data_IF_250758555433
#
_entry.id   IF_250758555433
#
_cell.length_a   1.000
_cell.length_b   1.000
_cell.length_c   1.000
_cell.angle_alpha   90.00
_cell.angle_beta   90.00
_cell.angle_gamma   90.00
#
_symmetry.space_group_name_H-M   'P 1'
#
loop_
_entity.id
_entity.type
_entity.pdbx_description
1 polymer ?
#
# COMPACT_ATOMS: atom_id res chain seq x y z
N UNK A 1 5.16 3.03 23.78
CA UNK A 1 4.87 1.99 23.63
C UNK A 1 5.47 0.96 23.16
N UNK A 2 5.65 -0.45 24.24
CA UNK A 2 6.30 -1.51 24.33
C UNK A 2 6.37 -2.70 23.10
N UNK A 3 7.07 -3.47 22.72
CA UNK A 3 7.14 -4.01 21.91
C UNK A 3 7.06 -5.71 21.44
N UNK A 4 6.23 -5.68 22.92
CA UNK A 4 5.80 -6.85 22.72
C UNK A 4 4.27 -7.03 22.74
N UNK A 5 3.59 -7.77 21.89
CA UNK A 5 2.11 -8.26 21.79
C UNK A 5 1.76 -7.88 20.35
N UNK A 6 2.17 -9.11 19.60
CA UNK A 6 2.11 -9.41 18.37
C UNK A 6 1.70 -10.84 18.53
N UNK A 7 0.21 -11.31 19.09
CA UNK A 7 0.12 -12.40 19.21
C UNK A 7 -0.21 -13.55 18.02
N UNK A 8 1.03 -14.02 17.44
CA UNK A 8 0.98 -14.59 16.08
C UNK A 8 0.12 -15.39 16.32
N UNK A 9 -0.28 -16.05 17.26
CA UNK A 9 -1.48 -17.68 17.26
C UNK A 9 -2.79 -17.09 16.81
N UNK A 10 -3.20 -16.08 16.60
CA UNK A 10 -4.80 -15.61 16.62
C UNK A 10 -4.33 -14.72 15.09
N UNK A 11 -3.26 -14.75 14.40
CA UNK A 11 -3.38 -14.40 12.97
C UNK A 11 -4.23 -15.38 12.25
N UNK A 12 -5.46 -14.87 11.70
CA UNK A 12 -5.74 -15.90 10.50
C UNK A 12 -6.29 -15.12 9.73
N UNK A 13 -5.09 -15.47 8.43
CA UNK A 13 -4.90 -14.83 7.18
C UNK A 13 -6.09 -15.52 5.80
N UNK A 14 -6.52 -14.91 4.94
CA UNK A 14 -8.01 -15.48 4.08
C UNK A 14 -6.99 -15.17 2.68
N UNK A 15 -5.66 -15.77 2.55
CA UNK A 15 -4.75 -16.09 1.24
C UNK A 15 -5.06 -17.84 0.50
N UNK A 16 -5.17 -17.52 -1.03
CA UNK A 16 -5.39 -19.02 -1.54
C UNK A 16 -4.05 -19.46 -0.71
N UNK A 17 -3.67 -21.06 -0.51
CA UNK A 17 -2.78 -21.63 -0.29
C UNK A 17 -1.55 -21.80 -1.66
N UNK A 18 -0.49 -22.11 -2.21
CA UNK A 18 0.26 -22.19 -3.56
C UNK A 18 -0.09 -23.42 -4.02
N UNK A 19 -0.33 -23.85 -5.40
CA UNK A 19 -0.84 -25.05 -6.21
C UNK A 19 0.46 -25.96 -5.61
N UNK A 20 -0.15 -26.86 -5.11
CA UNK A 20 0.50 -28.52 -5.05
C UNK A 20 1.74 -28.99 -5.95
N UNK A 21 1.32 -28.44 -7.45
CA UNK A 21 2.17 -28.65 -8.53
C UNK A 21 3.69 -28.00 -8.72
N UNK A 22 3.72 -27.07 -8.01
CA UNK A 22 5.29 -26.53 -6.97
C UNK A 22 6.06 -26.92 -5.94
N UNK A 23 7.24 -27.24 -6.64
CA UNK A 23 7.87 -27.67 -5.21
C UNK A 23 8.56 -26.40 -4.12
N UNK A 24 7.35 -26.18 -3.70
CA UNK A 24 7.69 -25.05 -2.49
C UNK A 24 7.39 -24.93 -1.45
N UNK A 25 8.92 -25.34 -0.48
CA UNK A 25 8.96 -25.19 0.97
C UNK A 25 9.04 -23.97 1.67
N UNK A 26 7.68 -23.65 2.10
CA UNK A 26 7.34 -22.31 2.75
C UNK A 26 7.90 -22.77 4.11
N UNK A 27 9.05 -22.18 4.51
CA UNK A 27 9.88 -21.89 5.36
C UNK A 27 9.68 -20.74 6.36
N UNK A 28 8.66 -20.41 7.41
CA UNK A 28 8.26 -19.96 8.58
C UNK A 28 7.08 -18.20 7.84
N UNK A 29 6.61 -18.17 8.61
CA UNK A 29 5.68 -17.00 8.32
C UNK A 29 6.22 -15.67 7.96
N UNK A 30 6.89 -15.23 7.33
CA UNK A 30 7.98 -13.80 7.35
C UNK A 30 6.50 -12.46 6.91
N UNK A 31 5.73 -11.91 7.92
CA UNK A 31 5.00 -10.84 6.95
C UNK A 31 6.03 -9.97 7.44
N UNK A 32 6.09 -8.84 6.71
CA UNK A 32 6.94 -7.47 6.52
C UNK A 32 5.64 -6.62 7.01
N UNK A 33 4.72 -5.75 7.68
CA UNK A 33 4.19 -4.63 8.39
C UNK A 33 5.12 -3.20 8.15
N UNK A 34 4.01 -2.57 7.48
CA UNK A 34 4.65 -1.18 7.46
C UNK A 34 4.06 -0.46 8.59
N UNK A 35 4.49 -0.01 9.20
CA UNK A 35 4.71 0.68 10.68
C UNK A 35 4.13 2.37 10.55
N UNK A 36 5.62 2.71 9.49
CA UNK A 36 5.14 4.23 9.41
C UNK A 36 5.42 4.40 7.72
N UNK A 37 4.75 5.25 7.88
CA UNK A 37 4.30 5.89 6.23
C UNK A 37 4.12 8.03 5.65
N UNK A 38 5.11 8.24 5.21
CA UNK A 38 5.18 9.81 5.48
C UNK A 38 4.85 10.15 3.83
N UNK A 39 3.87 11.33 4.41
CA UNK A 39 4.03 12.26 3.03
C UNK A 39 4.92 12.91 2.53
N UNK A 40 4.72 13.61 0.91
CA UNK A 40 5.77 14.44 0.55
C UNK A 40 6.07 15.94 1.73
N UNK A 41 5.31 16.03 2.66
CA UNK A 41 5.42 17.38 4.04
C UNK A 41 5.93 16.32 5.13
N UNK A 42 5.70 15.14 5.28
CA UNK A 42 6.86 14.34 6.27
C UNK A 42 5.46 14.06 7.50
N UNK A 43 4.44 13.86 6.87
CA UNK A 43 3.23 13.92 7.94
C UNK A 43 3.30 11.92 7.95
N UNK A 44 3.24 11.52 9.32
CA UNK A 44 2.61 9.89 9.39
C UNK A 44 1.51 9.65 9.02
N UNK A 45 1.19 8.60 7.85
CA UNK A 45 -0.04 8.19 7.54
C UNK A 45 -0.61 7.08 8.47
N UNK A 46 0.31 6.19 8.94
CA UNK A 46 -0.19 5.22 9.97
C UNK A 46 -0.97 5.45 10.61
N UNK A 47 -2.37 5.01 11.29
CA UNK A 47 -2.84 5.13 12.52
C UNK A 47 -4.02 6.36 12.39
N UNK A 48 -4.19 7.39 10.84
CA UNK A 48 -4.85 8.39 11.32
C UNK A 48 -6.16 8.18 11.12
N UNK A 49 -6.29 6.95 10.73
CA UNK A 49 -7.55 6.47 10.73
C UNK A 49 -8.34 5.72 11.63
N UNK A 50 -8.92 4.67 11.95
CA UNK A 50 -9.68 4.26 13.15
C UNK A 50 -9.39 2.51 12.97
N UNK A 51 -9.64 2.34 11.58
CA UNK A 51 -9.14 0.91 11.52
C UNK A 51 -8.09 -0.03 12.01
N UNK A 52 -8.53 -0.96 12.48
CA UNK A 52 -7.46 -2.13 12.23
C UNK A 52 -7.22 -3.33 11.41
N UNK A 53 -6.11 -3.28 10.72
CA UNK A 53 -6.02 -4.70 10.25
C UNK A 53 -5.38 -5.71 11.07
N UNK A 54 -5.81 -7.07 11.41
CA UNK A 54 -5.48 -8.12 12.17
C UNK A 54 -4.75 -7.09 13.75
N UNK A 55 -5.16 -6.09 14.84
CA UNK A 55 -4.30 -5.52 15.29
C UNK A 55 -3.73 -4.35 14.86
N UNK A 56 -3.39 -3.77 13.74
CA UNK A 56 -2.67 -2.79 13.51
C UNK A 56 -3.19 -1.98 12.59
N UNK A 57 -2.80 -0.73 12.69
CA UNK A 57 -3.27 0.43 12.33
C UNK A 57 -3.04 0.73 10.60
N UNK A 58 -4.22 1.07 9.93
CA UNK A 58 -3.84 1.18 8.37
C UNK A 58 -2.95 2.36 7.91
N UNK A 59 -2.37 2.31 6.65
CA UNK A 59 -1.91 3.31 6.65
C UNK A 59 -3.16 4.22 5.51
N UNK A 60 -3.33 5.90 5.80
CA UNK A 60 -4.49 6.37 5.75
C UNK A 60 -4.04 7.32 4.01
N UNK A 61 -4.63 7.27 3.17
CA UNK A 61 -4.72 8.39 1.98
C UNK A 61 -5.91 8.90 2.07
N UNK A 62 -6.23 10.77 1.84
CA UNK A 62 -7.42 10.57 1.22
C UNK A 62 -7.88 10.72 -0.67
N UNK A 63 -8.80 10.27 -0.94
CA UNK A 63 -9.08 9.77 -2.40
C UNK A 63 -9.95 10.29 -2.97
N UNK A 64 -10.17 11.20 -3.94
CA UNK A 64 -11.07 11.73 -4.63
C UNK A 64 -11.14 11.33 -6.45
N UNK A 65 -12.45 11.93 -6.85
CA UNK A 65 -12.59 11.70 -8.36
C UNK A 65 -12.90 12.85 -8.87
N UNK A 66 -13.21 13.95 -7.89
CA UNK A 66 -13.54 15.06 -8.51
C UNK A 66 -14.92 15.18 -8.24
N UNK A 67 -15.77 14.49 -7.80
CA UNK A 67 -16.85 14.42 -7.22
C UNK A 67 -17.45 13.46 -6.14
N UNK A 68 -16.77 12.80 -5.72
CA UNK A 68 -16.40 12.18 -4.61
C UNK A 68 -15.21 11.96 -3.83
N UNK A 69 -15.64 12.45 -2.51
CA UNK A 69 -13.96 11.97 -1.61
C UNK A 69 -14.18 11.68 -0.03
N UNK A 70 -13.17 11.21 0.37
CA UNK A 70 -13.10 10.35 1.40
C UNK A 70 -12.27 9.34 1.76
N UNK A 71 -11.91 9.64 2.66
CA UNK A 71 -10.90 8.70 3.53
C UNK A 71 -10.51 7.52 3.31
N UNK A 72 -9.63 6.63 3.07
CA UNK A 72 -9.20 5.61 2.75
C UNK A 72 -7.87 4.35 3.84
N UNK A 73 -8.45 4.02 4.15
CA UNK A 73 -7.44 2.89 4.91
C UNK A 73 -6.68 1.95 4.28
N UNK A 74 -6.01 1.39 3.80
CA UNK A 74 -5.08 0.62 3.62
C UNK A 74 -4.54 -0.58 4.45
N UNK A 75 -4.30 -1.36 4.04
CA UNK A 75 -3.86 -2.35 4.55
C UNK A 75 -2.31 -2.31 5.34
N UNK A 76 -1.41 -2.24 6.21
CA UNK A 76 -0.01 -2.23 6.49
C UNK A 76 0.31 -3.30 6.10
N UNK A 77 0.10 -4.41 5.95
CA UNK A 77 0.83 -6.03 5.65
C UNK A 77 1.47 -5.76 4.20
N UNK A 78 2.66 -5.85 3.83
CA UNK A 78 3.05 -6.20 2.16
C UNK A 78 2.71 -7.02 1.32
N UNK A 79 1.16 -7.09 0.51
CA UNK A 79 1.15 -8.35 -0.56
C UNK A 79 -0.49 -7.68 -0.07
N UNK A 80 -1.30 -7.67 0.91
CA UNK A 80 -2.61 -7.45 0.97
C UNK A 80 -3.05 -6.48 0.48
N UNK A 81 -3.76 -6.39 -0.72
CA UNK A 81 -4.82 -5.37 -1.16
C UNK A 81 -6.34 -4.97 -0.43
N UNK A 82 -6.16 -5.53 1.07
CA UNK A 82 -7.46 -4.90 1.57
C UNK A 82 -7.41 -3.54 1.80
N UNK A 83 -8.63 -2.79 1.35
CA UNK A 83 -8.78 -1.68 1.90
C UNK A 83 -10.62 -0.94 2.34
N UNK A 84 -10.66 -0.29 3.66
CA UNK A 84 -11.50 -0.09 4.25
C UNK A 84 -11.93 1.56 3.90
N UNK A 85 -12.64 2.04 3.92
CA UNK A 85 -13.35 3.63 3.75
C UNK A 85 -14.13 3.68 2.01
N UNK A 86 -13.91 5.13 1.59
CA UNK A 86 -14.55 5.48 0.66
C UNK A 86 -14.55 4.59 -0.62
N UNK A 87 -15.41 3.96 -1.73
CA UNK A 87 -14.86 2.99 -2.89
C UNK A 87 -15.68 3.79 -4.13
N UNK A 88 -14.74 3.58 -5.11
CA UNK A 88 -15.15 3.89 -6.42
C UNK A 88 -15.40 2.86 -7.44
N UNK A 89 -15.55 2.84 -8.87
CA UNK A 89 -16.11 1.94 -9.47
C UNK A 89 -14.52 1.31 -10.37
N UNK A 90 -14.55 0.30 -10.16
CA UNK A 90 -13.02 -0.59 -11.02
C UNK A 90 -12.71 0.23 -12.40
N UNK A 91 -11.36 0.14 -12.03
CA UNK A 91 -10.59 0.89 -13.37
C UNK A 91 -10.86 2.72 -13.49
N UNK A 92 -11.60 3.56 -12.38
CA UNK A 92 -11.87 4.90 -11.54
C UNK A 92 -10.44 5.13 -11.80
N UNK A 93 -9.70 6.48 -12.38
CA UNK A 93 -8.72 6.56 -11.30
C UNK A 93 -9.13 8.16 -10.72
N UNK A 94 -8.08 7.88 -9.80
CA UNK A 94 -8.68 9.03 -8.26
C UNK A 94 -7.34 10.02 -8.22
N UNK A 95 -7.58 10.94 -7.62
CA UNK A 95 -6.35 11.55 -6.80
C UNK A 95 -6.05 10.97 -5.38
N UNK A 96 -4.96 10.83 -5.37
CA UNK A 96 -4.20 10.66 -4.00
C UNK A 96 -3.64 11.76 -3.46
N UNK A 97 -3.99 11.91 -1.98
CA UNK A 97 -3.59 13.03 -1.22
C UNK A 97 -3.91 13.15 -0.28
N UNK A 98 -2.40 13.28 1.01
CA UNK A 98 -2.46 13.37 2.26
C UNK A 98 -3.66 13.91 3.12
N UNK A 99 -4.19 12.78 3.90
CA UNK A 99 -5.28 13.40 4.72
C UNK A 99 -5.24 14.62 5.64
N UNK A 100 -3.85 14.47 5.83
CA UNK A 100 -3.23 15.68 6.97
C UNK A 100 -3.34 17.21 6.73
N UNK A 101 -2.47 17.08 5.50
CA UNK A 101 -2.31 18.21 4.40
C UNK A 101 -2.73 18.83 3.25
N UNK A 102 -3.19 17.31 2.80
CA UNK A 102 -4.07 17.84 1.41
C UNK A 102 -2.90 17.77 -0.05
N UNK A 103 -1.46 17.82 0.20
CA UNK A 103 -0.81 17.28 -0.79
C UNK A 103 -0.72 16.47 -1.60
N UNK A 104 -0.77 16.40 -3.14
CA UNK A 104 -1.11 15.12 -3.94
C UNK A 104 0.06 15.06 -3.76
N UNK A 105 0.29 13.05 -3.45
CA UNK A 105 1.54 12.34 -4.06
C UNK A 105 1.59 12.28 -5.34
N UNK A 106 3.21 12.80 -5.63
CA UNK A 106 3.41 12.24 -6.62
C UNK A 106 3.76 10.88 -7.53
N UNK A 107 3.77 11.19 -8.90
CA UNK A 107 3.58 9.75 -9.29
C UNK A 107 5.39 9.59 -9.83
N UNK A 108 6.06 8.34 -9.59
CA UNK A 108 6.95 7.95 -9.83
C UNK A 108 7.37 7.21 -11.29
N UNK A 109 6.32 7.21 -11.89
CA UNK A 109 5.70 6.04 -13.32
C UNK A 109 4.63 6.07 -13.87
N UNK A 110 4.56 5.12 -14.79
CA UNK A 110 3.11 4.41 -14.83
C UNK A 110 3.37 2.97 -14.21
N UNK A 111 1.77 2.60 -13.83
CA UNK A 111 1.35 1.66 -13.36
C UNK A 111 1.49 0.32 -14.74
N UNK A 112 1.57 -0.65 -14.39
CA UNK A 112 1.71 -1.64 -15.57
C UNK A 112 -0.10 -2.15 -16.07
N UNK A 113 -0.76 -1.19 -15.55
CA UNK A 113 -2.04 -1.81 -15.86
C UNK A 113 -2.93 -0.48 -16.45
N UNK A 114 -3.81 -0.55 -17.20
CA UNK A 114 -4.25 0.49 -18.73
C UNK A 114 -4.08 1.98 -18.40
N UNK A 115 -4.50 2.24 -17.32
CA UNK A 115 -4.68 3.90 -17.29
C UNK A 115 -3.86 4.60 -15.78
N UNK A 116 -3.53 3.90 -15.16
CA UNK A 116 -3.05 4.23 -13.72
C UNK A 116 -1.54 4.66 -13.34
N UNK A 117 -1.37 5.32 -12.82
CA UNK A 117 -0.19 5.86 -12.38
C UNK A 117 0.37 5.51 -10.80
N UNK A 118 1.78 5.02 -9.79
CA UNK A 118 2.47 4.86 -9.26
C UNK A 118 2.55 5.99 -8.48
N UNK A 119 1.74 5.89 -7.37
CA UNK A 119 2.08 7.30 -6.44
C UNK A 119 2.98 6.80 -4.91
N UNK A 120 3.88 7.84 -5.27
CA UNK A 120 5.09 7.68 -3.82
C UNK A 120 4.16 7.67 -2.39
N UNK A 121 4.97 7.09 -1.44
CA UNK A 121 4.87 6.69 -0.61
C UNK A 121 6.18 6.53 0.63
N UNK A 122 6.49 7.43 1.45
CA UNK A 122 8.06 7.42 1.69
C UNK A 122 7.63 6.42 2.83
N UNK A 123 8.83 5.58 3.47
CA UNK A 123 8.93 4.84 4.94
C UNK A 123 9.72 5.32 5.25
N UNK A 124 10.22 6.51 5.23
CA UNK A 124 11.07 7.02 5.97
C UNK A 124 11.05 8.68 6.52
N UNK A 125 11.16 9.09 7.65
CA UNK A 125 11.34 10.79 7.66
C UNK A 125 12.07 11.64 6.88
N UNK A 126 13.24 10.88 6.58
CA UNK A 126 14.28 11.37 5.34
C UNK A 126 13.73 11.83 3.93
N UNK A 127 12.53 11.23 3.49
CA UNK A 127 11.73 11.46 2.63
C UNK A 127 12.60 10.90 1.00
N UNK A 128 13.99 9.83 1.01
CA UNK A 128 14.45 9.32 0.28
C UNK A 128 13.53 8.49 -0.19
N UNK A 129 13.62 8.56 -1.69
CA UNK A 129 13.34 7.66 -2.81
C UNK A 129 13.97 5.80 -2.51
N UNK A 130 15.18 6.12 -1.94
CA UNK A 130 15.70 4.87 -1.64
C UNK A 130 14.47 3.87 -0.53
N UNK A 131 13.78 4.52 0.03
CA UNK A 131 12.53 4.01 1.27
C UNK A 131 11.40 4.25 0.38
N UNK A 132 10.77 3.24 -0.41
CA UNK A 132 9.61 4.13 -0.88
C UNK A 132 8.34 3.28 -0.99
N UNK A 133 7.18 2.65 -1.01
CA UNK A 133 6.20 2.42 -1.47
C UNK A 133 5.16 2.76 -2.51
N UNK A 134 5.09 2.66 -3.64
CA UNK A 134 3.91 2.80 -4.32
C UNK A 134 2.33 2.59 -4.21
N UNK A 135 1.40 3.45 -4.29
CA UNK A 135 -0.02 2.94 -4.62
C UNK A 135 -0.40 3.21 -6.61
N UNK A 136 -0.77 2.48 -7.09
CA UNK A 136 -1.43 3.04 -8.26
C UNK A 136 -3.11 3.50 -7.93
N UNK A 137 -2.91 4.84 -8.91
CA UNK A 137 -4.13 5.62 -8.27
C UNK A 137 -5.60 5.56 -9.20
N UNK A 138 -5.40 3.99 -9.82
CA UNK A 138 -6.80 3.38 -10.44
C UNK A 138 -7.31 2.20 -9.66
N UNK A 139 -8.76 2.45 -9.20
CA UNK A 139 -9.61 1.40 -8.54
C UNK A 139 -9.49 0.11 -9.05
N UNK A 140 -9.57 -0.89 -8.01
CA UNK A 140 -9.18 -2.18 -8.75
C UNK A 140 -8.55 -2.63 -8.75
N UNK A 141 -7.10 -1.83 -9.21
CA UNK A 141 -6.02 -2.08 -9.67
C UNK A 141 -5.29 -2.82 -8.39
N UNK A 142 -4.44 -4.44 -9.06
CA UNK A 142 -4.36 -5.24 -7.98
C UNK A 142 -2.89 -4.46 -7.40
N UNK A 143 -1.95 -3.96 -8.17
CA UNK A 143 -1.02 -3.03 -8.01
C UNK A 143 -0.99 -2.34 -6.90
N UNK A 144 -2.05 -1.58 -6.94
CA UNK A 144 -2.86 -0.40 -5.77
C UNK A 144 -2.70 -1.47 -4.27
N UNK A 145 -1.44 -1.93 -3.54
CA UNK A 145 -0.94 -2.67 -2.75
C UNK A 145 0.47 -2.02 -1.88
N UNK A 146 0.58 -2.14 -1.00
CA UNK A 146 1.79 -1.86 -0.02
C UNK A 146 2.92 -2.78 -1.20
N UNK A 147 3.88 -2.24 -1.64
CA UNK A 147 4.61 -2.97 -2.56
C UNK A 147 6.48 -2.69 -2.25
N UNK A 148 7.19 -2.84 -1.89
CA UNK A 148 8.37 -2.43 -0.90
C UNK A 148 9.36 -1.94 -2.43
N UNK A 149 11.25 -1.10 -1.94
CA UNK A 149 11.36 -1.49 -2.80
C UNK A 149 12.47 -1.82 -4.12
N UNK A 150 12.48 -3.49 -3.40
CA UNK A 150 13.25 -4.49 -4.36
C UNK A 150 11.77 -5.09 -5.50
N UNK A 151 10.44 -5.14 -4.62
CA UNK A 151 9.53 -5.32 -5.94
C UNK A 151 9.21 -4.59 -6.98
N UNK A 152 9.48 -2.74 -6.53
CA UNK A 152 9.28 -1.81 -7.43
C UNK A 152 10.61 -1.86 -8.30
N UNK A 153 11.59 -2.31 -8.11
CA UNK A 153 12.46 -2.43 -9.15
C UNK A 153 12.88 -3.55 -9.77
N UNK A 154 12.26 -4.50 -9.58
CA UNK A 154 11.49 -5.70 -10.32
C UNK A 154 10.66 -5.22 -11.96
N UNK A 155 9.71 -4.40 -11.10
CA UNK A 155 8.72 -3.96 -12.16
C UNK A 155 9.24 -3.16 -13.08
N UNK A 156 9.77 -2.38 -12.48
CA UNK A 156 10.80 -1.18 -13.50
C UNK A 156 11.40 -2.10 -14.43
N UNK A 157 12.70 -2.57 -14.01
CA UNK A 157 12.87 -3.66 -15.26
C UNK A 157 12.15 -4.37 -16.08
N UNK A 158 10.99 -4.69 -15.62
CA UNK A 158 10.36 -5.64 -16.46
C UNK A 158 9.71 -4.47 -17.58
N UNK A 159 9.18 -3.50 -17.01
CA UNK A 159 8.67 -2.07 -17.99
C UNK A 159 9.82 -1.47 -18.18
N UNK A 160 10.83 -2.07 -18.44
CA UNK A 160 11.66 -1.20 -19.62
C UNK A 160 12.60 -1.85 -21.15
N UNK A 161 11.96 -2.86 -21.10
CA UNK A 161 12.07 -3.97 -22.38
C UNK A 161 10.46 -3.21 -23.33
N UNK A 162 10.34 -2.55 -23.78
CA UNK A 162 9.75 -2.18 -25.36
C UNK A 162 10.31 -0.82 -25.39
#
# INVERSE_FOLDING_TARGET
>A
MNKEEINQDELVIHGEDPSTEGKIMVEDNVYIIVTQAFCPKGHNLVGVGKHLFDGYPGICVSVTDGKKSGLLELSPFHGDPTKVGISFDDGQVVKVTCPTCGIEFESIGKCTCVTGNLRKIYLSKKLTEAYMIALCDTWGCYLSRVIDDNELFSEFTDSSWD
#
